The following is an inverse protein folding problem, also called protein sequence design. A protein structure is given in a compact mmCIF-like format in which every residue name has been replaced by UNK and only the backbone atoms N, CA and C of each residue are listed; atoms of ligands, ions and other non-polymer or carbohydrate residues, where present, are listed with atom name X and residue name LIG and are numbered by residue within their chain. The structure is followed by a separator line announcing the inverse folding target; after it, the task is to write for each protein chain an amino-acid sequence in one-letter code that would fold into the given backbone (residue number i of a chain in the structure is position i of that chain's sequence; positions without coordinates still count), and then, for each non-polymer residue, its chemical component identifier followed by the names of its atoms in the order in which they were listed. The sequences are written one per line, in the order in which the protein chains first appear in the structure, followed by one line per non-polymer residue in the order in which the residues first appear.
data_IF_809056899576
#
_entry.id   IF_809056899576
#
_cell.length_a   1.000
_cell.length_b   1.000
_cell.length_c   1.000
_cell.angle_alpha   90.00
_cell.angle_beta   90.00
_cell.angle_gamma   90.00
#
_symmetry.space_group_name_H-M   'P 1'
#
loop_
_entity.id
_entity.type
_entity.pdbx_description
1 polymer ?
#
# COMPACT_ATOMS: atom_id res chain seq x y z
N UNK A 1 -34.41 9.51 -19.66
CA UNK A 1 -33.60 11.13 -19.76
C UNK A 1 -34.19 11.73 -18.18
N UNK A 2 -32.91 11.09 -17.29
CA UNK A 2 -32.54 12.54 -16.46
C UNK A 2 -31.43 12.90 -16.56
N UNK A 3 -31.06 13.93 -16.79
CA UNK A 3 -29.34 14.34 -16.58
C UNK A 3 -29.71 15.53 -15.33
N UNK A 4 -29.31 14.92 -14.28
CA UNK A 4 -28.92 16.11 -12.89
C UNK A 4 -27.30 16.50 -13.20
N UNK A 5 -27.14 17.11 -13.57
CA UNK A 5 -25.41 18.21 -12.86
C UNK A 5 -26.01 18.78 -11.76
N UNK A 6 -25.11 18.29 -10.88
CA UNK A 6 -25.08 19.30 -9.72
C UNK A 6 -23.53 19.43 -9.29
N UNK A 7 -23.05 20.12 -9.98
CA UNK A 7 -21.56 20.68 -10.09
C UNK A 7 -21.66 21.55 -8.55
N UNK A 8 -21.33 21.51 -7.79
CA UNK A 8 -21.34 22.28 -6.60
C UNK A 8 -19.81 23.34 -7.07
N UNK A 9 -20.50 24.86 -6.22
CA UNK A 9 -19.75 26.01 -6.69
C UNK A 9 -18.64 25.82 -5.73
N UNK A 10 -17.58 25.66 -6.46
CA UNK A 10 -16.09 26.18 -5.81
C UNK A 10 -15.80 27.15 -5.80
N UNK A 11 -16.78 28.19 -4.54
CA UNK A 11 -16.43 29.95 -4.40
C UNK A 11 -14.81 30.03 -4.10
N UNK A 12 -13.87 30.14 -5.37
CA UNK A 12 -12.39 31.01 -5.65
C UNK A 12 -12.53 32.21 -4.80
N UNK A 13 -12.10 32.73 -3.69
CA UNK A 13 -11.82 33.89 -2.69
C UNK A 13 -10.34 33.95 -3.32
N UNK A 14 -10.08 34.78 -4.38
CA UNK A 14 -8.63 35.61 -4.97
C UNK A 14 -8.90 36.60 -3.99
N UNK A 15 -7.78 36.51 -2.96
CA UNK A 15 -7.18 38.27 -2.79
C UNK A 15 -5.86 38.15 -3.15
N UNK A 16 -5.29 39.42 -4.10
CA UNK A 16 -4.22 39.90 -4.01
C UNK A 16 -3.64 40.18 -2.84
N UNK A 17 -2.23 39.57 -3.09
CA UNK A 17 -1.15 39.80 -1.83
C UNK A 17 0.46 40.94 -3.23
N UNK A 18 0.16 42.26 -2.36
CA UNK A 18 1.20 42.76 -3.06
C UNK A 18 2.86 42.36 -3.03
N UNK A 19 3.16 43.09 -4.02
CA UNK A 19 5.09 42.94 -4.11
C UNK A 19 5.73 44.06 -3.63
N UNK A 20 6.64 42.97 -2.76
CA UNK A 20 7.58 43.86 -1.91
C UNK A 20 8.78 42.84 -1.88
N UNK A 21 9.98 43.52 -3.32
CA UNK A 21 11.35 43.19 -2.90
C UNK A 21 11.66 44.20 -2.14
N UNK A 22 12.78 43.17 -1.10
CA UNK A 22 13.77 43.23 -0.91
C UNK A 22 14.89 42.66 -0.91
N UNK A 23 16.18 43.34 -1.47
CA UNK A 23 17.30 43.34 -2.10
C UNK A 23 18.29 42.34 -0.86
N UNK A 24 18.84 40.84 -0.94
CA UNK A 24 19.44 40.37 0.40
C UNK A 24 20.89 40.11 -0.29
N UNK A 25 22.04 40.52 0.48
CA UNK A 25 23.64 40.10 0.46
C UNK A 25 24.04 38.95 0.38
N UNK A 26 25.02 38.66 0.04
CA UNK A 26 25.57 37.14 -0.18
C UNK A 26 26.26 36.75 1.39
N UNK A 27 25.78 35.52 1.44
CA UNK A 27 26.27 35.42 2.90
C UNK A 27 27.76 34.88 3.21
N UNK A 28 28.46 35.08 4.42
CA UNK A 28 29.80 35.20 4.45
C UNK A 28 30.08 33.36 4.47
N UNK A 29 31.30 32.91 4.21
CA UNK A 29 31.55 31.54 4.74
C UNK A 29 31.79 31.05 5.90
N UNK A 30 31.18 29.96 5.82
CA UNK A 30 30.92 29.10 7.20
C UNK A 30 32.28 28.69 8.17
N UNK A 31 32.29 28.65 9.09
CA UNK A 31 33.95 28.14 9.74
C UNK A 31 33.69 26.60 9.72
N UNK A 32 35.24 25.95 9.66
CA UNK A 32 35.62 24.61 9.18
C UNK A 32 34.46 23.63 10.46
N UNK A 33 34.00 22.63 10.20
CA UNK A 33 33.69 21.67 11.47
C UNK A 33 34.90 20.92 11.79
N UNK A 34 35.69 20.68 12.92
CA UNK A 34 36.54 19.88 13.64
C UNK A 34 35.35 17.95 13.26
N UNK A 35 36.23 17.04 12.81
CA UNK A 35 35.73 15.68 13.32
C UNK A 35 35.54 15.57 14.56
N UNK A 36 34.72 14.92 15.03
CA UNK A 36 34.12 14.54 16.67
C UNK A 36 34.28 12.84 16.26
N UNK A 37 35.49 12.07 16.72
CA UNK A 37 36.01 11.08 16.67
C UNK A 37 34.94 10.09 17.38
N UNK A 38 34.19 9.62 17.13
CA UNK A 38 33.15 8.44 18.41
C UNK A 38 33.85 7.38 18.39
N UNK A 39 34.38 7.26 19.90
CA UNK A 39 35.32 6.04 20.21
C UNK A 39 34.03 4.96 20.63
N UNK A 40 33.81 3.84 20.47
CA UNK A 40 32.99 2.52 20.44
C UNK A 40 33.74 2.17 21.44
N UNK A 41 32.85 1.58 22.73
CA UNK A 41 33.51 1.47 24.16
C UNK A 41 33.00 -0.26 23.32
N UNK A 42 34.02 -1.65 23.57
CA UNK A 42 34.31 -2.85 23.38
C UNK A 42 33.70 -3.19 24.71
N UNK A 43 32.93 -3.43 25.03
CA UNK A 43 32.68 -4.35 26.45
C UNK A 43 31.59 -5.54 26.53
N UNK A 44 31.82 -6.79 26.90
CA UNK A 44 31.68 -8.01 27.00
C UNK A 44 30.38 -7.79 28.10
N UNK A 45 29.44 -8.30 27.40
CA UNK A 45 28.73 -9.37 28.41
C UNK A 45 27.51 -8.76 29.58
N UNK A 46 26.34 -7.68 29.03
CA UNK A 46 25.32 -7.79 29.73
C UNK A 46 24.55 -8.29 28.42
N UNK A 47 23.22 -8.81 28.77
CA UNK A 47 22.21 -8.81 28.16
C UNK A 47 21.18 -7.93 27.72
N UNK A 48 20.79 -7.71 26.45
CA UNK A 48 20.21 -6.53 26.46
C UNK A 48 18.80 -6.27 27.37
N UNK A 49 19.02 -4.95 28.15
CA UNK A 49 17.93 -4.66 29.51
C UNK A 49 16.53 -4.48 28.54
N UNK A 50 15.36 -5.27 28.49
CA UNK A 50 14.42 -4.90 27.98
C UNK A 50 14.21 -3.90 27.36
N UNK A 51 14.61 -3.25 25.74
CA UNK A 51 14.18 -2.45 25.14
C UNK A 51 12.79 -1.10 25.95
N UNK A 52 12.66 -0.72 26.95
CA UNK A 52 11.31 -0.19 26.96
C UNK A 52 10.40 0.41 26.32
N UNK A 53 9.45 -0.42 26.39
CA UNK A 53 7.94 -0.21 25.59
C UNK A 53 7.57 0.75 25.06
N UNK A 54 7.83 1.25 23.99
CA UNK A 54 7.28 2.21 23.73
C UNK A 54 5.93 2.78 23.69
N UNK A 55 5.46 4.20 24.03
CA UNK A 55 3.78 4.43 23.99
C UNK A 55 2.84 4.36 23.31
N UNK A 56 1.97 3.21 23.05
CA UNK A 56 1.20 3.18 21.81
C UNK A 56 0.35 4.61 22.17
N UNK A 57 -0.37 4.97 20.98
CA UNK A 57 -0.87 6.25 20.75
C UNK A 57 -2.65 5.66 20.71
N UNK A 58 -2.99 6.81 21.61
CA UNK A 58 -4.67 6.54 21.68
C UNK A 58 -5.65 7.00 20.53
N UNK A 59 -5.81 5.99 19.00
CA UNK A 59 -6.24 6.43 17.99
C UNK A 59 -7.90 6.38 18.17
N UNK A 60 -8.69 7.42 17.94
CA UNK A 60 -10.47 7.33 18.25
C UNK A 60 -10.29 5.80 17.33
N UNK A 61 -12.17 5.50 17.74
CA UNK A 61 -11.87 4.09 17.22
C UNK A 61 -12.22 4.30 15.84
N UNK A 62 -12.78 5.07 15.57
CA UNK A 62 -13.87 5.97 13.71
C UNK A 62 -11.97 5.69 12.96
N UNK A 63 -11.58 6.79 13.64
CA UNK A 63 -10.20 6.71 12.78
C UNK A 63 -9.21 5.94 12.24
N UNK A 64 -9.54 4.84 13.31
CA UNK A 64 -9.11 3.16 13.28
C UNK A 64 -9.53 2.71 12.32
N UNK A 65 -10.90 2.79 11.78
CA UNK A 65 -11.85 1.98 11.38
C UNK A 65 -11.74 2.55 10.25
N UNK A 66 -11.27 3.78 10.14
CA UNK A 66 -11.28 4.48 8.73
C UNK A 66 -10.28 4.12 7.45
N UNK A 67 -8.74 3.93 8.65
CA UNK A 67 -8.07 4.05 8.14
C UNK A 67 -7.73 2.36 7.64
N UNK A 68 -8.49 1.47 8.46
CA UNK A 68 -8.19 0.04 7.78
C UNK A 68 -9.45 -0.04 6.42
N UNK A 69 -10.86 0.42 6.66
CA UNK A 69 -11.72 0.44 5.57
C UNK A 69 -10.81 1.13 4.18
N UNK A 70 -10.40 2.06 4.36
CA UNK A 70 -9.59 2.65 3.20
C UNK A 70 -8.59 1.64 2.46
N UNK A 71 -7.54 1.25 3.26
CA UNK A 71 -6.50 0.67 3.24
C UNK A 71 -7.17 -0.50 2.40
N UNK A 72 -8.21 -1.41 2.67
CA UNK A 72 -8.85 -2.16 2.32
C UNK A 72 -9.62 -2.53 0.64
N UNK A 73 -10.36 -0.65 0.71
CA UNK A 73 -11.16 -0.64 -0.71
C UNK A 73 -10.08 -0.13 -1.24
N UNK A 74 -9.15 0.63 -1.27
CA UNK A 74 -8.34 1.16 -2.00
C UNK A 74 -7.59 0.13 -2.61
N UNK A 75 -6.46 -0.43 -1.29
CA UNK A 75 -5.87 -1.90 -1.69
C UNK A 75 -6.05 -2.91 -2.99
N UNK A 76 -7.83 -3.09 -2.71
CA UNK A 76 -8.05 -4.07 -3.23
C UNK A 76 -8.51 -3.82 -4.76
N UNK A 77 -8.13 -2.17 -5.46
CA UNK A 77 -8.44 -2.05 -6.27
C UNK A 77 -6.87 -2.95 -7.63
N UNK A 78 -5.92 -3.25 -6.91
CA UNK A 78 -5.23 -3.87 -7.02
C UNK A 78 -5.59 -5.25 -7.98
N UNK A 79 -7.21 -5.82 -7.12
CA UNK A 79 -7.68 -7.26 -7.57
C UNK A 79 -8.42 -6.79 -9.39
N UNK A 80 -8.63 -5.49 -9.44
CA UNK A 80 -9.30 -5.19 -10.44
C UNK A 80 -8.23 -4.96 -11.94
N UNK A 81 -7.15 -4.69 -11.49
CA UNK A 81 -6.25 -4.68 -12.21
C UNK A 81 -5.19 -6.03 -13.02
N UNK A 82 -5.26 -6.55 -11.75
CA UNK A 82 -5.36 -8.24 -11.94
C UNK A 82 -6.00 -8.82 -13.05
N UNK A 83 -7.30 -8.47 -12.20
CA UNK A 83 -8.49 -9.25 -13.54
C UNK A 83 -8.00 -8.63 -15.02
N UNK A 84 -8.11 -7.45 -14.74
CA UNK A 84 -7.83 -6.80 -16.20
C UNK A 84 -6.57 -7.08 -17.17
N UNK A 85 -6.00 -7.01 -16.35
CA UNK A 85 -4.60 -7.77 -16.99
C UNK A 85 -4.61 -9.62 -17.29
N UNK A 86 -5.13 -9.84 -16.59
CA UNK A 86 -5.80 -12.25 -16.82
C UNK A 86 -6.54 -12.03 -17.37
N UNK A 87 -7.89 -11.12 -17.85
CA UNK A 87 -8.48 -11.28 -19.16
C UNK A 87 -7.90 -10.35 -20.08
N UNK A 88 -7.55 -9.86 -20.49
CA UNK A 88 -6.53 -8.85 -21.04
C UNK A 88 -5.41 -10.15 -21.75
N UNK A 89 -4.67 -10.85 -21.21
CA UNK A 89 -3.63 -11.84 -21.49
C UNK A 89 -4.15 -13.04 -22.37
N UNK A 90 -5.75 -13.17 -22.13
CA UNK A 90 -6.35 -14.31 -22.92
C UNK A 90 -7.54 -14.17 -23.51
N UNK A 91 -7.99 -12.95 -23.68
CA UNK A 91 -9.41 -12.78 -24.48
C UNK A 91 -9.87 -13.99 -23.89
N UNK A 92 -10.97 -14.30 -24.96
CA UNK A 92 -11.69 -15.15 -24.81
C UNK A 92 -11.83 -16.59 -24.88
N UNK A 93 -10.03 -17.01 -24.68
CA UNK A 93 -9.91 -18.00 -24.76
C UNK A 93 -9.50 -18.81 -23.11
N UNK A 94 -9.43 -19.88 -23.20
CA UNK A 94 -8.36 -20.47 -22.10
C UNK A 94 -6.90 -20.64 -22.20
N UNK A 95 -6.91 -20.78 -20.82
CA UNK A 95 -5.55 -21.17 -20.93
C UNK A 95 -4.18 -21.99 -21.96
N UNK A 96 -3.38 -21.57 -22.98
CA UNK A 96 -2.94 -22.65 -23.34
C UNK A 96 -1.31 -21.96 -23.97
N UNK A 97 -0.63 -23.18 -24.78
CA UNK A 97 1.03 -22.56 -24.57
C UNK A 97 1.03 -21.69 -25.43
N UNK A 98 -0.21 -21.18 -26.39
CA UNK A 98 0.08 -20.10 -27.40
C UNK A 98 -0.40 -18.74 -25.99
N UNK A 99 -1.09 -19.19 -25.07
CA UNK A 99 -1.95 -18.24 -24.22
C UNK A 99 -1.69 -18.43 -22.49
N UNK A 100 -0.48 -17.61 -22.18
CA UNK A 100 0.07 -17.63 -20.66
C UNK A 100 -0.61 -16.46 -19.98
N UNK A 101 -1.24 -16.44 -19.09
CA UNK A 101 -2.30 -15.78 -18.77
C UNK A 101 -1.05 -14.75 -17.94
N UNK A 102 -0.94 -13.18 -17.93
CA UNK A 102 -0.28 -12.35 -17.35
C UNK A 102 -1.18 -11.64 -15.84
N UNK A 103 -1.19 -11.48 -14.84
CA UNK A 103 -1.29 -10.55 -13.67
C UNK A 103 -0.94 -9.27 -13.53
N UNK A 104 -0.41 -8.64 -14.48
CA UNK A 104 0.30 -7.45 -15.12
C UNK A 104 1.20 -7.17 -13.92
N UNK A 105 1.94 -7.97 -13.38
CA UNK A 105 3.00 -7.41 -12.20
C UNK A 105 4.42 -7.38 -13.26
N UNK A 106 4.70 -5.72 -13.12
CA UNK A 106 5.78 -5.80 -14.56
C UNK A 106 7.39 -6.19 -13.69
N UNK A 107 7.93 -7.02 -15.18
CA UNK A 107 9.32 -7.93 -14.47
C UNK A 107 8.87 -9.09 -14.62
N UNK A 108 7.58 -9.69 -14.55
CA UNK A 108 7.45 -10.83 -14.98
C UNK A 108 7.28 -11.52 -16.24
N UNK A 109 8.14 -11.21 -17.03
CA UNK A 109 8.18 -11.21 -18.43
C UNK A 109 8.01 -13.33 -18.69
N UNK A 110 6.85 -13.12 -19.51
CA UNK A 110 6.59 -14.32 -20.30
C UNK A 110 7.92 -14.87 -20.69
N UNK A 111 8.26 -16.20 -20.62
CA UNK A 111 9.32 -16.66 -20.89
C UNK A 111 9.22 -16.40 -22.99
N UNK A 112 10.11 -16.22 -23.54
CA UNK A 112 10.24 -15.77 -25.06
C UNK A 112 9.44 -17.00 -25.49
N UNK A 113 8.36 -16.85 -26.49
CA UNK A 113 7.91 -17.99 -27.28
C UNK A 113 8.48 -18.81 -27.96
N UNK A 114 8.30 -20.10 -27.41
CA UNK A 114 9.41 -20.86 -28.46
C UNK A 114 9.35 -20.48 -29.89
N UNK A 115 10.56 -20.43 -30.32
CA UNK A 115 10.64 -20.06 -31.77
C UNK A 115 10.04 -20.78 -32.85
N UNK A 116 9.04 -20.14 -33.82
CA UNK A 116 8.36 -20.77 -34.66
C UNK A 116 9.32 -21.78 -35.22
N UNK A 117 9.35 -23.09 -34.97
CA UNK A 117 9.92 -23.99 -35.83
C UNK A 117 10.42 -23.61 -37.47
N UNK A 118 11.05 -22.99 -37.72
CA UNK A 118 11.96 -22.99 -39.53
C UNK A 118 11.82 -24.21 -39.50
N UNK A 119 11.51 -24.42 -40.85
CA UNK A 119 11.54 -25.81 -41.45
C UNK A 119 13.00 -26.07 -41.85
N UNK A 120 13.60 -27.56 -41.64
CA UNK A 120 14.73 -27.39 -41.49
C UNK A 120 15.91 -26.91 -43.02
N UNK A 121 17.15 -25.97 -42.59
CA UNK A 121 17.50 -25.64 -43.86
C UNK A 121 18.44 -26.59 -44.45
N UNK A 122 18.53 -27.21 -45.31
CA UNK A 122 19.41 -27.72 -46.70
C UNK A 122 21.15 -28.07 -45.86
N UNK A 123 22.00 -28.69 -46.07
CA UNK A 123 23.14 -28.39 -45.49
C UNK A 123 23.68 -28.03 -46.63
N UNK A 124 24.85 -26.84 -46.35
CA UNK A 124 25.69 -26.29 -47.15
C UNK A 124 26.77 -25.54 -46.70
N UNK A 125 27.64 -25.78 -46.78
CA UNK A 125 29.13 -25.29 -47.40
C UNK A 125 29.45 -23.95 -46.24
N UNK A 126 30.50 -24.08 -45.65
CA UNK A 126 31.35 -23.69 -44.88
C UNK A 126 32.34 -22.22 -45.61
N UNK A 127 31.82 -21.74 -44.96
CA UNK A 127 33.55 -19.97 -45.69
C UNK A 127 33.97 -19.21 -44.49
N UNK A 128 35.02 -19.23 -44.23
CA UNK A 128 35.53 -18.43 -42.99
C UNK A 128 35.80 -17.12 -43.02
N UNK A 129 35.82 -16.32 -42.14
CA UNK A 129 36.39 -14.82 -42.10
C UNK A 129 36.78 -14.16 -41.27
N UNK A 130 37.34 -13.58 -40.12
CA UNK A 130 38.83 -13.45 -40.15
C UNK A 130 39.06 -12.61 -38.65
N UNK A 131 40.14 -12.54 -38.08
CA UNK A 131 40.43 -11.71 -36.76
C UNK A 131 40.73 -10.23 -36.83
N UNK A 132 40.28 -9.53 -35.58
CA UNK A 132 41.30 -8.33 -35.35
C UNK A 132 40.33 -7.33 -34.93
N UNK A 133 40.92 -6.31 -34.15
CA UNK A 133 41.98 -6.45 -32.69
C UNK A 133 41.32 -5.69 -32.04
N UNK A 134 42.51 -5.98 -30.64
CA UNK A 134 42.37 -5.61 -29.63
C UNK A 134 42.18 -3.55 -29.33
N UNK A 135 41.65 -3.05 -28.32
CA UNK A 135 41.40 -1.99 -27.72
C UNK A 135 41.95 -2.07 -26.01
N UNK A 136 43.16 -1.26 -25.24
CA UNK A 136 43.45 -1.48 -24.01
C UNK A 136 42.46 -1.14 -22.92
N UNK A 137 43.09 -1.51 -21.85
CA UNK A 137 41.88 -1.63 -20.69
C UNK A 137 42.65 0.20 -19.72
N UNK A 138 41.56 0.61 -19.14
CA UNK A 138 41.92 1.92 -17.74
C UNK A 138 40.89 0.70 -16.49
N UNK A 139 41.68 1.05 -15.58
CA UNK A 139 41.41 -0.04 -14.19
C UNK A 139 39.61 0.37 -13.46
N UNK A 140 39.26 -0.76 -13.16
CA UNK A 140 38.28 -0.99 -12.00
C UNK A 140 37.53 -0.07 -11.29
N UNK A 141 36.60 0.51 -11.28
CA UNK A 141 35.41 0.55 -10.31
C UNK A 141 34.01 -0.88 -10.15
N UNK A 142 34.66 -1.13 -9.45
CA UNK A 142 33.89 -2.45 -8.97
C UNK A 142 32.11 -2.42 -9.33
N UNK A 143 31.64 -3.17 -10.11
CA UNK A 143 30.81 -3.58 -10.40
C UNK A 143 30.34 -4.64 -9.21
N UNK A 144 29.57 -4.00 -8.14
CA UNK A 144 28.13 -4.48 -7.35
C UNK A 144 27.65 -5.13 -8.21
N UNK A 145 27.47 -6.07 -9.39
CA UNK A 145 27.10 -7.15 -9.76
C UNK A 145 25.98 -7.72 -8.18
N UNK A 146 25.34 -6.89 -8.18
CA UNK A 146 23.62 -6.88 -7.35
C UNK A 146 23.50 -8.40 -8.15
N UNK A 147 23.13 -9.79 -7.38
CA UNK A 147 22.48 -10.67 -7.05
C UNK A 147 21.31 -10.31 -6.88
N UNK A 148 20.68 -9.69 -7.99
CA UNK A 148 18.94 -9.63 -7.48
C UNK A 148 18.85 -10.59 -6.40
N UNK A 149 18.65 -10.16 -5.43
CA UNK A 149 17.85 -11.01 -4.70
C UNK A 149 16.47 -11.77 -5.31
N UNK A 150 16.53 -12.70 -5.68
CA UNK A 150 15.22 -13.56 -6.75
C UNK A 150 14.39 -13.43 -4.70
N UNK A 151 12.99 -12.64 -5.66
CA UNK A 151 12.40 -12.08 -4.54
C UNK A 151 11.49 -12.76 -4.34
N UNK A 152 11.89 -13.74 -3.58
CA UNK A 152 11.64 -14.91 -2.40
C UNK A 152 10.70 -14.92 -1.23
N UNK A 153 10.06 -13.61 -1.56
CA UNK A 153 9.31 -13.05 -0.21
C UNK A 153 8.09 -11.64 -0.08
N UNK A 154 8.42 -11.75 -1.40
CA UNK A 154 7.17 -10.21 -2.04
C UNK A 154 5.98 -11.16 -2.32
N UNK A 155 4.93 -11.15 -1.05
CA UNK A 155 3.56 -11.73 -1.16
C UNK A 155 2.76 -10.73 -2.23
N UNK A 156 2.24 -11.04 -3.39
CA UNK A 156 1.38 -10.35 -4.43
C UNK A 156 0.88 -9.15 -3.38
N UNK A 157 1.06 -7.63 -3.94
CA UNK A 157 0.58 -6.52 -3.38
C UNK A 157 -1.20 -6.67 -3.03
N UNK A 158 -1.75 -7.82 -3.98
CA UNK A 158 -2.83 -7.97 -3.78
C UNK A 158 -3.97 -8.90 -2.11
N UNK A 159 -2.60 -9.92 -2.06
CA UNK A 159 -2.89 -10.59 -0.67
C UNK A 159 -3.08 -9.40 0.73
N UNK A 160 -1.78 -8.82 0.61
CA UNK A 160 -1.64 -7.69 1.68
C UNK A 160 -2.67 -6.87 1.62
N UNK A 161 -3.68 -6.62 0.76
CA UNK A 161 -4.11 -5.86 0.57
C UNK A 161 -6.09 -5.99 0.95
N UNK A 162 -5.86 -7.20 0.55
CA UNK A 162 -7.31 -8.13 0.89
C UNK A 162 -7.54 -8.66 2.32
N UNK A 163 -5.88 -8.80 2.89
CA UNK A 163 -5.99 -8.93 4.41
C UNK A 163 -6.54 -8.02 5.03
N UNK A 164 -6.26 -6.81 4.77
CA UNK A 164 -6.67 -5.66 5.75
C UNK A 164 -8.37 -4.94 5.52
N UNK A 165 -8.66 -5.74 4.63
CA UNK A 165 -10.32 -5.74 4.55
C UNK A 165 -10.60 -6.88 5.59
N UNK A 166 -10.09 -8.23 5.83
CA UNK A 166 -9.90 -8.57 7.14
C UNK A 166 -10.29 -7.96 8.60
N UNK A 167 -9.65 -7.09 8.95
CA UNK A 167 -8.94 -6.61 9.81
C UNK A 167 -10.04 -5.01 9.87
N UNK A 168 -10.05 -5.12 8.67
CA UNK A 168 -11.35 -4.00 8.87
C UNK A 168 -12.80 -4.37 9.49
N UNK A 169 -13.03 -5.65 8.94
CA UNK A 169 -14.47 -6.25 9.48
C UNK A 169 -14.60 -6.71 10.76
N UNK A 170 -13.22 -6.87 11.63
CA UNK A 170 -13.01 -7.21 13.15
C UNK A 170 -13.26 -6.36 13.63
N UNK A 171 -12.74 -4.83 13.12
CA UNK A 171 -13.16 -3.40 13.88
C UNK A 171 -14.65 -3.85 14.17
N UNK A 172 -14.99 -4.01 15.37
CA UNK A 172 -16.62 -3.90 15.36
C UNK A 172 -17.08 -2.15 15.77
N UNK A 173 -16.31 -1.51 16.82
CA UNK A 173 -16.24 0.53 16.81
C UNK A 173 -15.52 1.25 16.23
N UNK A 174 -16.26 2.20 15.69
CA UNK A 174 -18.20 2.04 15.54
C UNK A 174 -18.51 1.37 14.65
N UNK A 175 -19.99 1.28 14.94
CA UNK A 175 -20.65 0.25 14.11
C UNK A 175 -21.03 1.28 13.04
N UNK A 176 -20.79 0.42 11.80
CA UNK A 176 -21.12 1.22 9.96
C UNK A 176 -21.70 0.29 9.66
N UNK A 177 -23.33 0.05 9.94
CA UNK A 177 -24.49 -0.99 9.76
C UNK A 177 -23.82 -1.42 7.80
N UNK A 178 -23.99 -0.70 7.21
CA UNK A 178 -24.07 -0.61 5.48
C UNK A 178 -22.78 -0.97 5.43
N UNK A 179 -21.48 -0.49 6.29
CA UNK A 179 -19.90 -0.97 5.51
C UNK A 179 -19.83 -2.03 5.92
N UNK A 180 -20.00 -2.26 7.41
CA UNK A 180 -20.18 -3.91 7.98
C UNK A 180 -20.94 -5.26 7.44
N UNK A 181 -22.26 -4.64 6.86
CA UNK A 181 -22.76 -5.43 6.03
C UNK A 181 -21.85 -5.71 4.73
N UNK A 182 -21.38 -4.75 4.02
CA UNK A 182 -20.70 -5.24 3.17
C UNK A 182 -18.99 -5.95 3.08
N UNK A 183 -18.48 -5.80 4.29
CA UNK A 183 -17.54 -6.11 4.64
C UNK A 183 -17.43 -7.71 4.82
N UNK A 184 -18.69 -7.79 5.64
CA UNK A 184 -19.30 -9.33 6.21
C UNK A 184 -19.43 -10.04 4.89
N UNK A 185 -19.82 -9.55 3.50
CA UNK A 185 -19.26 -10.31 2.18
C UNK A 185 -18.10 -10.10 1.63
N UNK A 186 -17.37 -8.97 1.42
CA UNK A 186 -16.19 -8.75 0.67
C UNK A 186 -14.89 -9.15 1.01
N UNK A 187 -14.85 -9.21 2.42
CA UNK A 187 -14.05 -9.66 3.17
C UNK A 187 -13.29 -11.32 2.84
N UNK A 188 -14.10 -11.80 3.05
CA UNK A 188 -13.83 -13.19 2.75
C UNK A 188 -13.63 -13.40 1.25
N UNK A 189 -14.53 -12.99 0.55
CA UNK A 189 -13.88 -12.90 -0.90
C UNK A 189 -12.70 -12.41 -1.33
N UNK A 190 -12.72 -11.39 -0.95
CA UNK A 190 -11.46 -10.68 -1.61
C UNK A 190 -10.01 -11.52 -1.30
N UNK A 191 -10.18 -11.92 -0.26
CA UNK A 191 -9.26 -12.77 0.86
C UNK A 191 -8.60 -13.91 -0.62
N UNK A 192 -9.97 -14.53 -0.51
CA UNK A 192 -10.44 -16.02 -1.68
C UNK A 192 -9.69 -15.87 -2.79
N UNK A 193 -9.98 -14.97 -3.21
CA UNK A 193 -10.14 -14.02 -5.42
C UNK A 193 -7.96 -14.22 -5.00
N UNK A 194 -7.74 -13.48 -3.95
CA UNK A 194 -6.19 -13.35 -3.86
C UNK A 194 -5.37 -14.41 -3.84
N UNK A 195 -6.10 -15.31 -3.24
CA UNK A 195 -5.34 -16.66 -3.31
C UNK A 195 -5.32 -17.20 -4.18
N UNK A 196 -6.36 -17.25 -5.21
CA UNK A 196 -6.59 -17.95 -6.28
C UNK A 196 -5.51 -16.96 -7.30
N UNK A 197 -5.55 -15.97 -7.13
CA UNK A 197 -4.62 -14.80 -8.25
C UNK A 197 -2.97 -15.94 -7.72
N UNK A 198 -2.66 -15.68 -6.38
CA UNK A 198 -1.73 -16.34 -5.97
C UNK A 198 -1.11 -17.46 -6.39
N UNK A 199 -2.02 -18.32 -6.04
CA UNK A 199 -2.05 -19.69 -7.09
C UNK A 199 -1.84 -20.02 -8.02
N UNK A 200 -2.43 -19.16 -9.20
CA UNK A 200 -2.60 -19.45 -10.55
C UNK A 200 -1.16 -18.82 -10.98
N UNK A 201 -0.56 -17.54 -10.31
CA UNK A 201 0.60 -16.39 -10.50
C UNK A 201 1.75 -17.67 -10.28
N UNK A 202 1.86 -17.96 -9.16
CA UNK A 202 2.77 -19.37 -9.34
C UNK A 202 2.57 -20.54 -9.67
N UNK A 203 1.63 -21.23 -10.03
CA UNK A 203 1.45 -21.99 -11.20
C UNK A 203 2.00 -21.53 -12.45
N UNK A 204 1.98 -20.47 -13.20
CA UNK A 204 2.35 -20.04 -14.55
C UNK A 204 3.70 -19.91 -14.56
N UNK A 205 4.22 -19.21 -13.56
CA UNK A 205 5.98 -18.85 -12.85
C UNK A 205 6.74 -19.94 -12.91
N UNK A 206 5.87 -21.24 -12.98
CA UNK A 206 6.66 -22.38 -12.17
C UNK A 206 6.72 -23.56 -13.48
N UNK A 207 5.92 -22.93 -14.42
CA UNK A 207 5.98 -23.80 -15.80
C UNK A 207 5.30 -25.01 -15.43
N UNK A 208 4.47 -25.37 -13.98
CA UNK A 208 3.74 -26.19 -13.96
C UNK A 208 2.63 -26.95 -14.84
N UNK A 209 2.37 -25.98 -16.08
CA UNK A 209 1.58 -26.48 -16.62
C UNK A 209 2.41 -26.89 -17.84
N UNK A 210 3.86 -27.44 -17.93
CA UNK A 210 4.14 -28.40 -18.89
C UNK A 210 3.98 -29.75 -18.30
N UNK A 211 3.68 -29.90 -17.00
CA UNK A 211 3.63 -31.09 -16.43
C UNK A 211 2.79 -31.96 -16.69
N UNK A 212 1.41 -31.10 -16.45
CA UNK A 212 0.21 -31.51 -16.58
C UNK A 212 -0.85 -31.26 -17.44
N UNK A 213 -0.20 -30.37 -18.74
CA UNK A 213 -0.86 -30.07 -19.73
C UNK A 213 -1.98 -29.21 -19.87
N UNK A 214 -1.96 -28.11 -18.92
CA UNK A 214 -2.40 -27.29 -18.64
C UNK A 214 -4.27 -27.55 -17.57
N UNK A 215 -3.90 -28.52 -17.29
CA UNK A 215 -4.80 -29.45 -16.49
C UNK A 215 -5.42 -28.00 -14.94
N UNK A 216 -4.23 -28.07 -14.56
CA UNK A 216 -4.88 -27.09 -13.15
C UNK A 216 -5.25 -25.87 -13.23
N UNK A 217 -4.29 -25.47 -14.82
CA UNK A 217 -4.58 -24.25 -15.27
C UNK A 217 -6.06 -23.50 -15.43
N UNK A 218 -6.67 -24.32 -16.63
CA UNK A 218 -7.96 -24.52 -16.64
C UNK A 218 -9.48 -24.71 -15.47
N UNK A 219 -8.70 -25.50 -13.98
CA UNK A 219 -9.16 -25.02 -13.11
C UNK A 219 -9.33 -23.87 -12.70
N UNK A 220 -7.80 -23.38 -12.62
CA UNK A 220 -7.72 -22.13 -11.74
C UNK A 220 -8.43 -20.65 -13.30
N UNK A 221 -8.73 -21.26 -13.98
CA UNK A 221 -9.41 -20.10 -14.71
C UNK A 221 -10.89 -20.47 -14.37
N UNK A 222 -11.58 -21.22 -14.33
CA UNK A 222 -12.57 -21.11 -14.36
C UNK A 222 -12.59 -20.34 -12.80
N UNK A 223 -12.28 -20.75 -11.88
CA UNK A 223 -12.38 -20.08 -10.26
C UNK A 223 -12.64 -18.53 -10.49
N UNK A 224 -10.86 -18.55 -11.11
CA UNK A 224 -10.76 -16.75 -11.42
C UNK A 224 -11.41 -16.32 -12.70
N UNK A 225 -12.04 -15.98 -13.08
CA UNK A 225 -13.44 -15.98 -14.15
C UNK A 225 -14.18 -16.13 -13.66
N UNK A 226 -15.21 -16.93 -12.81
CA UNK A 226 -16.22 -16.58 -11.78
C UNK A 226 -15.74 -15.85 -10.78
N UNK A 227 -15.10 -15.65 -9.93
CA UNK A 227 -14.76 -14.70 -8.73
C UNK A 227 -14.48 -13.30 -9.31
N UNK A 228 -13.80 -12.89 -10.64
CA UNK A 228 -13.73 -11.76 -11.34
C UNK A 228 -15.19 -11.14 -11.91
N UNK A 229 -16.11 -11.72 -12.19
CA UNK A 229 -17.54 -11.39 -12.49
C UNK A 229 -17.91 -11.12 -10.95
N UNK A 230 -17.58 -11.44 -9.71
CA UNK A 230 -18.49 -10.74 -9.08
C UNK A 230 -17.49 -9.63 -7.94
N UNK A 231 -16.68 -9.44 -8.69
CA UNK A 231 -15.43 -8.56 -8.40
C UNK A 231 -15.78 -6.95 -8.40
N UNK A 232 -16.51 -6.47 -9.51
CA UNK A 232 -16.89 -5.39 -8.98
C UNK A 232 -18.20 -4.85 -8.76
N UNK A 233 -19.13 -5.71 -8.86
CA UNK A 233 -20.66 -5.62 -8.04
C UNK A 233 -19.71 -5.94 -6.19
N UNK A 234 -19.37 -6.66 -6.06
CA UNK A 234 -18.72 -6.52 -4.33
C UNK A 234 -18.40 -5.30 -3.77
N UNK A 235 -17.29 -4.91 -4.84
CA UNK A 235 -16.16 -3.73 -4.50
C UNK A 235 -17.10 -2.26 -4.50
N UNK A 236 -18.16 -2.36 -5.80
CA UNK A 236 -19.20 -1.21 -6.18
C UNK A 236 -19.97 -1.25 -4.79
N UNK A 237 -20.29 -2.41 -4.25
CA UNK A 237 -21.26 -2.39 -2.65
C UNK A 237 -20.64 -1.86 -2.04
N UNK A 238 -19.37 -1.95 -1.24
CA UNK A 238 -18.33 -1.70 -0.25
C UNK A 238 -18.08 -0.06 -0.56
N UNK A 239 -17.51 0.35 -1.89
CA UNK A 239 -17.33 1.60 -1.94
C UNK A 239 -18.41 2.34 -2.27
N UNK A 240 -19.87 2.59 -2.85
CA UNK A 240 -20.96 2.96 -2.13
C UNK A 240 -21.12 3.20 -0.77
N UNK A 241 -21.34 2.24 0.07
CA UNK A 241 -21.36 2.33 1.74
C UNK A 241 -20.07 3.20 2.35
N UNK A 242 -18.71 2.98 1.82
CA UNK A 242 -18.11 3.95 2.22
C UNK A 242 -17.79 5.33 2.24
N UNK A 243 -18.74 5.91 0.21
CA UNK A 243 -18.97 6.79 -0.19
C UNK A 243 -20.22 7.89 0.78
N UNK A 244 -21.51 6.72 1.26
CA UNK A 244 -22.17 7.50 1.67
C UNK A 244 -22.12 7.70 2.99
N UNK A 245 -21.54 6.56 4.09
CA UNK A 245 -20.52 6.99 5.29
C UNK A 245 -20.24 8.74 5.28
N UNK A 246 -19.10 9.02 4.28
CA UNK A 246 -18.41 10.04 4.71
C UNK A 246 -19.64 11.58 4.33
N UNK A 247 -20.22 11.13 3.36
CA UNK A 247 -21.01 11.74 3.18
C UNK A 247 -21.93 12.83 4.54
N UNK A 248 -22.65 11.34 5.37
CA UNK A 248 -23.37 11.63 6.03
C UNK A 248 -22.32 11.91 7.57
N UNK A 249 -21.00 11.74 7.65
CA UNK A 249 -20.09 11.80 8.99
C UNK A 249 -18.76 12.44 8.20
N UNK A 250 -19.48 13.80 7.69
CA UNK A 250 -17.67 14.90 6.94
C UNK A 250 -17.06 14.86 7.83
N UNK A 251 -15.68 15.17 8.39
CA UNK A 251 -15.13 15.51 9.17
C UNK A 251 -14.88 16.77 9.09
N UNK A 252 -14.81 17.40 10.65
CA UNK A 252 -14.82 18.63 11.09
C UNK A 252 -13.60 19.30 11.21
N UNK A 253 -13.12 20.16 9.93
CA UNK A 253 -12.27 20.84 9.22
C UNK A 253 -11.72 21.95 10.77
N UNK A 254 -12.93 22.09 10.95
CA UNK A 254 -12.58 23.18 12.18
C UNK A 254 -11.71 22.77 13.31
N UNK A 255 -11.96 21.24 13.84
CA UNK A 255 -11.06 21.01 14.98
C UNK A 255 -9.77 19.98 14.50
N UNK A 256 -9.31 20.33 13.37
CA UNK A 256 -7.96 20.21 12.86
C UNK A 256 -7.03 20.95 13.10
N UNK A 257 -5.54 20.63 13.54
CA UNK A 257 -4.62 21.22 13.24
C UNK A 257 -4.27 21.40 12.56
N UNK A 258 -3.58 22.93 11.99
CA UNK A 258 -3.21 23.50 10.66
C UNK A 258 -2.33 22.78 9.64
N UNK A 259 -1.69 21.68 10.08
CA UNK A 259 -1.11 20.55 9.58
C UNK A 259 -2.08 19.71 9.28
N UNK A 260 -2.45 19.12 10.31
CA UNK A 260 -3.79 18.09 9.94
C UNK A 260 -4.76 18.49 8.79
N UNK A 261 -4.77 19.57 8.70
CA UNK A 261 -6.26 20.29 7.90
C UNK A 261 -5.44 20.34 6.41
N UNK A 262 -4.50 20.85 6.37
CA UNK A 262 -3.87 20.95 5.07
C UNK A 262 -3.60 19.59 4.34
N UNK A 263 -3.12 18.54 5.35
CA UNK A 263 -3.00 17.24 4.90
C UNK A 263 -4.25 16.57 4.38
N UNK A 264 -5.27 16.43 5.48
CA UNK A 264 -6.54 16.12 4.94
C UNK A 264 -6.78 16.52 3.54
N UNK A 265 -7.17 18.07 3.15
CA UNK A 265 -6.96 18.62 1.84
C UNK A 265 -6.60 18.02 0.54
N UNK A 266 -5.32 17.62 1.08
CA UNK A 266 -4.50 17.26 0.01
C UNK A 266 -4.80 15.56 -0.39
N UNK A 267 -4.95 14.74 1.05
CA UNK A 267 -5.74 13.68 0.86
C UNK A 267 -6.72 13.44 0.30
N UNK A 268 -8.08 14.36 0.50
CA UNK A 268 -8.87 13.98 -0.37
C UNK A 268 -9.33 14.53 -1.79
N UNK A 269 -7.73 15.06 -1.93
CA UNK A 269 -8.01 15.43 -3.31
C UNK A 269 -7.07 14.23 -4.27
N UNK A 270 -5.92 13.52 -3.33
CA UNK A 270 -5.22 12.01 -3.95
C UNK A 270 -6.32 11.52 -3.86
N UNK A 271 -7.48 11.24 -3.21
CA UNK A 271 -8.36 10.01 -3.37
C UNK A 271 -9.34 10.28 -4.47
N UNK A 272 -9.84 11.57 -5.09
CA UNK A 272 -10.26 12.04 -5.84
C UNK A 272 -9.85 11.43 -7.26
N UNK A 273 -8.89 11.56 -7.27
CA UNK A 273 -8.26 11.35 -8.70
C UNK A 273 -7.86 9.77 -8.44
N UNK A 274 -7.75 9.24 -8.05
CA UNK A 274 -8.02 7.37 -7.87
C UNK A 274 -9.19 7.54 -8.36
N UNK A 275 -10.46 7.89 -7.09
CA UNK A 275 -11.65 7.76 -8.08
C UNK A 275 -12.05 8.05 -9.33
N UNK A 276 -11.71 9.38 -9.47
CA UNK A 276 -11.57 9.83 -10.61
C UNK A 276 -11.29 8.76 -12.37
N UNK A 277 -10.18 7.63 -11.61
CA UNK A 277 -9.99 7.18 -12.68
C UNK A 277 -10.72 5.64 -12.60
N UNK A 278 -11.73 5.48 -11.83
CA UNK A 278 -12.67 4.22 -12.46
C UNK A 278 -13.72 4.23 -12.55
N UNK A 279 -14.08 5.83 -12.72
CA UNK A 279 -15.25 6.31 -13.45
C UNK A 279 -15.09 5.33 -14.80
N UNK A 280 -16.53 5.33 -15.41
CA UNK A 280 -16.61 4.58 -16.67
C UNK A 280 -16.46 5.31 -17.65
N UNK A 281 -16.17 7.01 -17.50
CA UNK A 281 -15.77 7.74 -18.45
C UNK A 281 -14.72 8.89 -17.70
N UNK A 282 -13.68 9.00 -17.73
CA UNK A 282 -12.68 9.92 -17.32
C UNK A 282 -12.85 11.01 -17.86
N UNK A 283 -12.57 12.21 -17.00
CA UNK A 283 -13.15 13.77 -17.13
C UNK A 283 -11.64 13.76 -17.23
N UNK A 284 -10.44 13.89 -18.62
CA UNK A 284 -9.17 13.81 -18.53
C UNK A 284 -8.93 15.39 -17.80
N UNK A 285 -9.51 16.54 -18.58
CA UNK A 285 -9.62 18.12 -17.96
C UNK A 285 -9.58 18.10 -16.43
N UNK A 286 -10.57 17.40 -15.99
CA UNK A 286 -10.86 17.73 -14.34
C UNK A 286 -9.76 16.85 -13.68
N UNK A 287 -9.18 15.58 -14.36
CA UNK A 287 -8.09 14.69 -13.68
C UNK A 287 -6.93 15.71 -13.87
N UNK A 288 -6.03 16.40 -15.19
CA UNK A 288 -5.32 17.38 -14.94
C UNK A 288 -5.30 18.48 -14.33
N UNK A 289 -6.47 18.96 -14.25
CA UNK A 289 -6.66 19.99 -13.00
C UNK A 289 -6.70 19.66 -11.48
N UNK A 290 -7.08 18.42 -10.99
CA UNK A 290 -7.15 18.08 -9.79
C UNK A 290 -5.73 18.00 -9.37
N UNK A 291 -4.88 17.07 -10.60
CA UNK A 291 -3.08 17.07 -10.49
C UNK A 291 -2.32 18.14 -9.79
N UNK A 292 -2.85 19.34 -11.08
CA UNK A 292 -2.14 20.79 -10.91
C UNK A 292 -2.61 20.83 -9.42
N UNK A 293 -3.88 21.16 -8.83
CA UNK A 293 -3.94 21.31 -7.85
C UNK A 293 -3.58 20.77 -6.72
N UNK A 294 -3.43 19.12 -6.79
CA UNK A 294 -2.61 18.67 -5.75
C UNK A 294 -1.09 18.82 -5.66
N UNK A 295 -0.79 18.95 -6.74
CA UNK A 295 0.67 19.77 -6.38
C UNK A 295 0.95 21.25 -5.43
N UNK A 296 -0.34 22.13 -5.62
CA UNK A 296 -0.45 23.46 -4.63
C UNK A 296 -0.50 23.09 -3.50
N UNK A 297 -1.31 22.07 -3.01
CA UNK A 297 -1.71 21.41 -1.72
C UNK A 297 -0.28 21.65 -0.80
N UNK A 298 1.04 20.66 -1.43
CA UNK A 298 1.21 19.87 -1.22
C UNK A 298 2.58 20.63 -1.27
N UNK A 299 2.45 22.04 -1.86
CA UNK A 299 3.61 22.98 -1.71
C UNK A 299 3.26 23.92 -0.46
N UNK A 300 1.72 23.94 -0.10
CA UNK A 300 1.63 24.70 1.22
C UNK A 300 1.43 23.90 2.10
N UNK A 301 1.64 22.06 2.19
CA UNK A 301 2.26 21.70 3.60
C UNK A 301 3.73 21.79 3.83
N UNK A 302 4.29 21.76 2.74
CA UNK A 302 6.16 21.88 2.54
C UNK A 302 6.41 23.01 3.55
N UNK A 303 5.53 24.05 3.06
CA UNK A 303 5.92 25.79 3.14
C UNK A 303 5.46 25.97 4.67
N UNK A 304 4.34 25.36 5.28
CA UNK A 304 3.66 25.13 6.33
C UNK A 304 4.97 24.08 7.56
N UNK A 305 5.80 23.29 6.76
CA UNK A 305 6.84 22.49 7.55
C UNK A 305 7.50 22.96 7.61
N UNK A 306 7.88 23.66 7.16
CA UNK A 306 9.55 24.99 6.83
C UNK A 306 9.40 25.85 8.47
N UNK A 307 8.33 26.30 8.47
CA UNK A 307 7.98 27.09 9.40
C UNK A 307 7.82 26.22 10.79
N UNK A 308 7.41 25.05 10.50
CA UNK A 308 6.83 23.93 11.57
C UNK A 308 7.18 22.89 11.87
N UNK A 309 9.01 22.93 11.81
CA UNK A 309 9.64 21.69 11.41
C UNK A 309 9.51 20.13 12.13
N UNK A 310 8.48 20.60 13.78
CA UNK A 310 8.71 19.61 15.19
C UNK A 310 6.99 18.38 14.11
N UNK A 311 6.20 19.21 13.38
CA UNK A 311 4.71 18.88 12.85
C UNK A 311 4.81 17.79 11.79
N UNK A 312 4.32 16.83 12.58
CA UNK A 312 4.34 15.01 12.53
C UNK A 312 3.66 15.07 10.76
N UNK A 313 2.72 15.87 10.45
CA UNK A 313 1.30 16.06 9.61
C UNK A 313 2.74 16.15 8.48
N UNK A 314 3.46 17.49 8.22
CA UNK A 314 3.76 17.83 7.09
C UNK A 314 5.09 16.88 6.82
N UNK A 315 6.06 16.23 8.17
CA UNK A 315 6.93 16.02 7.49
C UNK A 315 6.95 14.47 7.16
N UNK A 316 5.83 13.56 7.94
CA UNK A 316 5.63 12.29 7.16
C UNK A 316 4.66 12.30 5.88
N UNK A 317 3.72 13.01 5.87
CA UNK A 317 2.66 12.93 4.44
C UNK A 317 3.75 13.30 3.13
N UNK A 318 4.17 14.67 3.01
CA UNK A 318 4.79 15.22 2.15
C UNK A 318 5.46 14.61 1.18
N UNK A 319 6.62 13.58 1.74
CA UNK A 319 6.58 12.33 0.64
C UNK A 319 6.44 11.50 -0.22
N UNK A 320 5.52 11.11 0.47
CA UNK A 320 4.44 10.26 0.01
C UNK A 320 3.42 11.03 -0.79
N UNK A 321 3.07 11.87 -0.90
CA UNK A 321 2.01 12.88 -1.48
C UNK A 321 2.78 13.44 -2.66
N UNK A 322 4.16 13.67 -2.83
CA UNK A 322 5.10 14.03 -4.18
C UNK A 322 5.19 13.02 -4.96
N UNK A 323 5.65 11.81 -4.53
CA UNK A 323 5.25 10.03 -5.06
C UNK A 323 4.19 10.14 -5.50
N UNK A 324 2.99 10.32 -4.77
CA UNK A 324 1.56 9.82 -5.54
C UNK A 324 1.16 11.16 -6.54
N UNK A 325 1.42 11.66 -6.73
CA UNK A 325 1.55 13.25 -7.10
C UNK A 325 2.34 12.76 -8.81
N UNK A 326 3.61 12.30 -8.64
CA UNK A 326 4.03 12.49 -9.71
C UNK A 326 3.79 11.23 -10.92
N UNK A 327 3.06 9.95 -10.01
CA UNK A 327 2.68 9.06 -10.26
C UNK A 327 1.10 9.14 -10.93
N UNK A 328 0.77 10.44 -10.21
CA UNK A 328 -0.88 10.81 -11.33
C UNK A 328 -0.27 11.63 -12.33
N UNK A 329 0.56 12.17 -12.56
CA UNK A 329 1.24 13.02 -13.67
C UNK A 329 1.23 11.85 -14.45
N UNK A 330 2.27 10.66 -14.30
CA UNK A 330 2.37 9.74 -15.11
C UNK A 330 1.46 9.26 -15.73
N UNK A 331 0.27 9.17 -14.70
CA UNK A 331 -0.73 8.36 -15.48
C UNK A 331 -1.92 9.43 -16.11
N UNK A 332 -1.20 10.17 -16.46
CA UNK A 332 -2.56 11.41 -17.10
C UNK A 332 -2.03 11.16 -19.08
N UNK A 333 -0.74 10.81 -19.25
CA UNK A 333 -0.41 10.17 -20.26
C UNK A 333 -0.68 8.85 -20.82
N UNK A 334 -1.35 8.28 -19.71
CA UNK A 334 -1.77 6.80 -19.87
C UNK A 334 -3.42 6.81 -20.11
N UNK A 335 -4.12 7.76 -19.43
CA UNK A 335 -5.50 7.97 -19.90
C UNK A 335 -6.51 8.18 -21.40
N UNK A 336 -7.05 7.49 -21.58
CA UNK A 336 -7.74 7.62 -22.50
C UNK A 336 -9.38 7.44 -22.54
N UNK A 337 -10.27 7.46 -23.53
CA UNK A 337 -11.56 7.27 -23.04
C UNK A 337 -12.04 6.11 -22.83
N UNK A 338 -10.70 4.99 -23.75
CA UNK A 338 -11.46 3.89 -22.93
C UNK A 338 -10.94 4.05 -21.22
N UNK A 339 -10.18 3.98 -20.55
CA UNK A 339 -9.99 4.55 -19.21
C UNK A 339 -8.28 4.75 -19.20
N UNK A 340 -7.65 4.01 -18.00
CA UNK A 340 -6.14 4.35 -17.79
C UNK A 340 -5.69 2.79 -17.76
N UNK A 341 -4.66 2.91 -18.84
CA UNK A 341 -3.52 1.44 -18.91
C UNK A 341 -3.33 0.74 -17.89
N UNK A 342 -3.10 -0.07 -17.56
CA UNK A 342 -2.46 -1.01 -16.51
C UNK A 342 -1.35 -0.18 -15.96
N UNK A 343 -0.17 -0.15 -16.57
CA UNK A 343 0.84 0.67 -15.99
C UNK A 343 1.21 1.82 -15.48
N UNK A 344 -0.34 2.48 -15.87
CA UNK A 344 -0.37 3.95 -14.99
C UNK A 344 -1.34 4.13 -13.61
N UNK A 345 -2.19 2.37 -13.43
CA UNK A 345 -3.42 2.61 -12.36
C UNK A 345 -2.69 1.83 -11.62
N UNK A 346 -1.70 0.85 -11.35
CA UNK A 346 -0.95 0.26 -10.40
C UNK A 346 0.30 1.13 -9.71
N UNK A 347 0.81 2.29 -10.12
CA UNK A 347 2.17 3.28 -9.55
C UNK A 347 0.72 3.87 -8.66
N UNK A 348 -0.44 4.35 -9.02
CA UNK A 348 -1.39 5.71 -8.55
C UNK A 348 -2.38 4.76 -7.28
N UNK A 349 -2.32 3.58 -7.76
CA UNK A 349 -3.21 2.95 -6.20
C UNK A 349 -2.08 2.31 -5.30
N UNK A 350 -0.78 2.49 -5.44
CA UNK A 350 0.04 1.92 -4.40
C UNK A 350 0.57 3.14 -3.91
N UNK A 351 0.74 4.28 -4.88
CA UNK A 351 1.02 5.48 -4.30
C UNK A 351 0.08 5.72 -3.31
N UNK A 352 -1.05 5.97 -3.53
CA UNK A 352 -2.21 6.28 -2.70
C UNK A 352 -2.35 5.67 -1.60
N UNK A 353 -1.87 4.10 -1.65
CA UNK A 353 -2.38 3.49 -0.38
C UNK A 353 -0.61 3.99 0.46
N UNK A 354 0.09 3.79 -0.24
CA UNK A 354 0.67 5.02 0.43
C UNK A 354 0.93 5.99 1.63
N UNK A 355 0.13 7.59 0.87
CA UNK A 355 -0.31 8.20 1.38
C UNK A 355 -1.43 7.75 2.57
N UNK A 356 -2.48 6.54 2.18
CA UNK A 356 -3.11 6.50 3.10
C UNK A 356 -2.20 6.00 5.18
N UNK A 357 -1.31 5.28 4.29
CA UNK A 357 -0.19 4.79 5.64
C UNK A 357 -0.07 5.56 6.28
N UNK A 358 0.52 6.52 5.44
CA UNK A 358 1.49 8.22 5.52
C UNK A 358 0.52 8.76 6.69
N UNK A 359 -0.63 9.53 6.13
CA UNK A 359 -1.42 9.88 7.34
C UNK A 359 -1.81 9.17 8.97
N UNK A 360 -1.83 8.12 8.66
CA UNK A 360 -2.00 7.20 9.87
C UNK A 360 -0.77 6.94 10.83
N UNK A 361 0.18 7.01 10.06
CA UNK A 361 1.86 7.35 11.03
C UNK A 361 1.69 8.56 11.36
N UNK A 362 1.49 9.66 10.55
CA UNK A 362 1.30 11.31 10.94
C UNK A 362 0.81 11.30 12.25
N UNK A 363 -1.06 10.87 12.12
CA UNK A 363 -1.88 11.20 13.41
C UNK A 363 -1.24 10.19 14.32
N UNK A 364 -0.57 9.18 14.54
CA UNK A 364 -0.19 8.32 15.57
C UNK A 364 0.68 9.07 16.48
N UNK A 365 1.80 9.54 15.59
CA UNK A 365 3.01 10.63 15.93
C UNK A 365 2.35 11.60 16.59
N UNK A 366 1.54 12.38 16.18
CA UNK A 366 0.61 13.93 16.79
C UNK A 366 0.07 13.55 17.90
N UNK A 367 -0.71 12.21 17.86
CA UNK A 367 -1.24 11.66 18.96
C UNK A 367 -0.20 11.42 20.54
N UNK A 368 0.77 10.99 19.90
CA UNK A 368 1.84 10.63 21.15
C UNK A 368 2.37 12.15 21.33
N UNK A 369 2.89 12.77 20.64
CA UNK A 369 3.20 14.82 21.16
C UNK A 369 2.29 15.17 21.98
N UNK A 370 1.25 15.13 21.28
CA UNK A 370 0.42 15.49 22.47
C UNK A 370 -0.15 14.69 23.68
N UNK A 371 0.61 13.94 24.37
CA UNK A 371 0.90 12.75 25.56
C UNK A 371 -0.59 11.70 25.44
N UNK A 372 -1.18 11.85 23.93
CA UNK A 372 -2.05 10.77 24.44
C UNK A 372 -1.64 9.03 23.78
N UNK A 373 -1.45 9.04 24.51
CA UNK A 373 -0.50 7.54 24.93
C UNK A 373 -1.90 6.86 25.35
N UNK A 374 -1.32 5.37 25.62
CA UNK A 374 -2.11 4.35 26.73
C UNK A 374 -0.34 3.52 27.15
N UNK A 375 -0.69 3.14 28.13
CA UNK A 375 0.49 2.67 28.81
C UNK A 375 0.12 0.89 28.26
N UNK A 376 1.37 0.58 27.55
CA UNK A 376 1.12 -1.19 27.54
C UNK A 376 1.02 -1.39 28.56
N UNK A 377 -0.37 -2.17 29.10
CA UNK A 377 -0.28 -2.88 30.25
C UNK A 377 0.46 -4.06 29.99
N UNK A 378 1.81 -4.30 30.53
CA UNK A 378 3.00 -5.35 30.22
C UNK A 378 1.98 -6.48 31.07
N UNK A 379 2.44 -7.63 30.29
CA UNK A 379 2.26 -8.99 30.86
C UNK A 379 1.95 -9.20 32.28
N UNK A 380 1.04 -9.41 33.12
CA UNK A 380 1.49 -9.47 34.84
C UNK A 380 2.64 -9.98 34.68
N UNK A 381 3.78 -9.55 35.57
CA UNK A 381 5.53 -9.55 35.43
C UNK A 381 4.94 -10.81 36.79
N UNK A 382 4.85 -12.70 36.00
CA UNK A 382 5.10 -13.36 37.01
C UNK A 382 6.57 -13.07 37.87
N UNK A 383 6.20 -12.75 39.02
CA UNK A 383 7.14 -12.63 40.34
C UNK A 383 7.95 -13.92 39.80
N UNK A 384 9.14 -13.79 39.14
CA UNK A 384 10.41 -14.66 40.01
C UNK A 384 10.54 -15.21 40.80
N UNK A 385 9.95 -16.05 41.65
CA UNK A 385 10.33 -16.07 42.74
C UNK A 385 11.83 -15.74 43.05
N UNK A 386 12.05 -14.78 44.06
CA UNK A 386 13.61 -14.40 44.02
C UNK A 386 14.21 -15.60 44.87
N UNK A 387 14.89 -16.32 44.56
CA UNK A 387 16.02 -17.09 45.13
C UNK A 387 16.58 -16.53 45.60
N UNK A 388 16.07 -16.85 47.27
CA UNK A 388 16.83 -16.35 48.23
C UNK A 388 15.97 -15.91 49.85
N UNK A 389 14.93 -15.66 49.40
CA UNK A 389 13.60 -15.28 50.38
C UNK A 389 13.69 -16.41 51.67
N UNK A 390 14.18 -16.38 52.81
CA UNK A 390 14.01 -17.58 53.49
C UNK A 390 12.69 -17.42 54.41
N UNK A 391 11.77 -18.74 54.11
CA UNK A 391 10.72 -19.29 54.82
C UNK A 391 9.63 -18.96 54.94
N UNK A 392 8.94 -18.71 54.22
CA UNK A 392 7.22 -18.23 54.58
C UNK A 392 6.63 -20.07 54.78
N UNK A 393 6.90 -20.32 55.92
CA UNK A 393 5.63 -21.37 55.97
C UNK A 393 4.47 -21.59 54.79
N UNK A 394 4.53 -22.93 54.25
CA UNK A 394 3.49 -23.08 52.80
C UNK A 394 2.01 -22.99 53.74
N UNK A 395 1.25 -22.17 52.50
CA UNK A 395 0.09 -22.06 52.72
C UNK A 395 -0.58 -23.94 52.51
N UNK A 396 -0.84 -24.62 52.94
CA UNK A 396 -1.84 -25.68 52.73
C UNK A 396 -2.81 -25.40 51.47
N UNK A 397 -2.30 -26.15 50.04
CA UNK A 397 -3.52 -26.14 48.96
C UNK A 397 -4.51 -27.30 50.17
N UNK A 398 -5.66 -26.48 50.33
CA UNK A 398 -6.61 -27.30 50.78
C UNK A 398 -7.13 -28.28 49.42
N UNK A 399 -6.52 -29.58 49.48
CA UNK A 399 -7.24 -30.37 47.95
C UNK A 399 -9.27 -30.31 48.47
N UNK A 400 -9.59 -30.10 47.82
CA UNK A 400 -11.60 -30.20 47.93
C UNK A 400 -11.68 -31.90 48.07
N UNK A 401 -11.85 -32.36 49.49
CA UNK A 401 -12.21 -33.93 49.55
C UNK A 401 -13.42 -34.27 48.38
N UNK A 402 -13.62 -35.08 47.81
CA UNK A 402 -14.56 -36.07 47.06
C UNK A 402 -15.36 -36.03 47.96
N UNK A 403 -16.45 -35.53 47.63
CA UNK A 403 -17.81 -35.69 48.59
C UNK A 403 -18.91 -37.02 47.54
N UNK A 404 -18.49 -38.22 47.32
CA UNK A 404 -19.71 -39.36 46.58
C UNK A 404 -20.87 -39.34 48.05
N UNK A 405 -22.20 -38.28 47.13
CA UNK A 405 -23.47 -38.71 48.32
C UNK A 405 -24.21 -39.03 46.87
N UNK A 406 -24.13 -40.63 46.98
CA UNK A 406 -25.62 -41.71 46.52
C UNK A 406 -27.03 -41.26 47.43
N UNK A 407 -28.07 -41.64 46.46
CA UNK A 407 -29.36 -41.88 47.12
C UNK A 407 -30.37 -40.47 47.35
N UNK A 408 -31.22 -40.71 46.72
CA UNK A 408 -33.06 -41.76 46.37
C UNK A 408 -33.06 -40.86 44.99
#
# INVERSE_FOLDING_TARGET
MIRLRSFLPFVLALAPLTVGCKKEEPPAPAPEAKPSAAMLPSGKGKLPLRTPIAPIPKFDPQAMKNYRLEVCYFGTLTLRQARDAYLGSLGKDEPSEKKIPSFGIPGASLPPAPPTLAPPPKPGTSAASSAGPVASAAPANSAFVGRKMADMGMRAPHERNARACTVAADLKEPAMPDIDAALTTFAPFSLELSRNIAAASVYYQREEYSKDKFERGKELHKKLVADFAKLDENADKLGSAIAAWHKEHPVDMAKLDEGERLVLTAYDRARGLVLSVLAKKIDTAAYKEGVAALAKDIEAIKTFGTNNTSDPWARITVPPLSAFQKAAEEAQAKISDKGIEPDGFLPLVNGFTSVIEAKHRALSRALTAKGQVVEPKGPPMRQIPTPGQPGQPGQQVEHPDDHAGHAH
#
